data_IF_827919396801
#
_entry.id   IF_827919396801
#
_cell.length_a   1.000
_cell.length_b   1.000
_cell.length_c   1.000
_cell.angle_alpha   90.00
_cell.angle_beta   90.00
_cell.angle_gamma   90.00
#
_symmetry.space_group_name_H-M   'P 1'
#
loop_
_entity.id
_entity.type
_entity.pdbx_description
1 polymer ?
#
# COMPACT_ATOMS: atom_id res chain seq x y z
N UNK A 1 12.68 -16.91 6.25
CA UNK A 1 13.19 -17.03 4.50
C UNK A 1 13.15 -15.82 4.43
N UNK A 2 12.57 -14.54 4.36
CA UNK A 2 13.04 -13.34 4.07
C UNK A 2 14.32 -12.78 4.40
N UNK A 3 14.96 -12.96 5.69
CA UNK A 3 16.30 -12.59 6.17
C UNK A 3 17.17 -12.98 4.89
N UNK A 4 17.18 -14.37 3.97
CA UNK A 4 18.38 -15.15 3.01
C UNK A 4 18.33 -13.66 1.84
N UNK A 5 17.07 -13.43 1.26
CA UNK A 5 17.08 -12.50 0.38
C UNK A 5 17.62 -10.91 0.70
N UNK A 6 16.87 -10.13 1.93
CA UNK A 6 18.03 -8.89 1.90
C UNK A 6 18.87 -9.46 2.26
N UNK A 7 19.85 -10.70 3.24
CA UNK A 7 21.53 -10.63 3.08
C UNK A 7 21.73 -11.01 1.57
N UNK A 8 21.42 -11.52 1.06
CA UNK A 8 21.57 -11.91 -0.81
C UNK A 8 22.00 -10.71 -1.56
N UNK A 9 20.92 -9.14 -1.17
CA UNK A 9 21.08 -7.88 -1.51
C UNK A 9 22.39 -7.41 -1.12
N UNK A 10 22.15 -6.97 0.00
CA UNK A 10 23.71 -7.01 0.92
C UNK A 10 24.87 -7.52 0.83
N UNK A 11 25.34 -8.68 0.33
CA UNK A 11 25.65 -9.59 -0.44
C UNK A 11 26.43 -8.82 -1.40
N UNK A 12 25.69 -8.57 -2.25
CA UNK A 12 25.52 -8.33 -3.90
C UNK A 12 26.13 -6.60 -3.70
N UNK A 13 25.57 -5.78 -2.68
CA UNK A 13 25.24 -4.44 -2.73
C UNK A 13 26.67 -4.14 -2.18
N UNK A 14 27.35 -5.24 -1.17
CA UNK A 14 28.57 -4.88 -0.80
C UNK A 14 29.78 -4.89 -1.27
N UNK A 15 29.88 -6.06 -2.61
CA UNK A 15 30.37 -6.62 -3.13
C UNK A 15 30.61 -5.72 -4.13
N UNK A 16 29.59 -4.52 -4.93
CA UNK A 16 29.72 -3.94 -6.16
C UNK A 16 30.33 -2.26 -5.47
N UNK A 17 29.60 -1.77 -4.44
CA UNK A 17 29.97 -0.52 -3.83
C UNK A 17 31.51 -0.73 -2.94
N UNK A 18 32.36 -2.01 -2.59
CA UNK A 18 33.49 -2.31 -2.16
C UNK A 18 34.19 -2.15 -3.83
N UNK A 19 34.14 -2.26 -4.80
CA UNK A 19 34.58 -2.99 -5.76
C UNK A 19 35.67 -1.50 -6.28
N UNK A 20 37.28 -2.35 -6.70
CA UNK A 20 38.16 -1.74 -7.09
C UNK A 20 37.70 -1.19 -8.35
N UNK A 21 38.28 0.30 -8.94
CA UNK A 21 37.85 0.96 -10.14
C UNK A 21 38.00 0.11 -11.60
N UNK A 22 37.22 -0.30 -12.23
CA UNK A 22 36.80 -0.81 -13.54
C UNK A 22 38.36 -1.16 -14.13
N UNK A 23 39.09 0.08 -14.11
CA UNK A 23 40.34 0.00 -15.12
C UNK A 23 41.37 -0.93 -14.03
N UNK A 24 41.04 -1.55 -12.80
CA UNK A 24 42.00 -2.45 -11.82
C UNK A 24 41.23 -3.94 -11.64
N UNK A 25 40.54 -4.32 -12.35
CA UNK A 25 39.99 -5.75 -12.39
C UNK A 25 40.83 -6.62 -13.45
N UNK A 26 41.05 -8.15 -12.58
CA UNK A 26 41.51 -8.94 -13.63
C UNK A 26 40.38 -9.30 -14.39
N UNK A 27 40.88 -9.88 -15.78
CA UNK A 27 39.78 -10.68 -16.40
C UNK A 27 39.02 -12.06 -15.45
N UNK A 28 39.94 -12.00 -14.88
CA UNK A 28 39.57 -13.22 -13.65
C UNK A 28 38.40 -12.91 -12.74
N UNK A 29 38.65 -11.89 -12.16
CA UNK A 29 37.54 -11.33 -11.49
C UNK A 29 36.26 -10.81 -12.26
N UNK A 30 36.24 -10.52 -13.73
CA UNK A 30 35.21 -10.16 -14.40
C UNK A 30 34.22 -11.67 -14.70
N UNK A 31 35.10 -12.90 -15.08
CA UNK A 31 34.46 -14.08 -15.12
C UNK A 31 33.93 -14.42 -14.16
N UNK A 32 34.41 -14.42 -12.55
CA UNK A 32 34.08 -14.87 -11.52
C UNK A 32 32.58 -14.04 -11.28
N UNK A 33 32.83 -12.41 -11.41
CA UNK A 33 31.60 -11.92 -11.11
C UNK A 33 30.51 -12.47 -12.26
N UNK A 34 30.45 -12.59 -13.44
CA UNK A 34 29.61 -12.80 -14.50
C UNK A 34 29.17 -14.22 -13.61
N UNK A 35 29.81 -15.29 -13.49
CA UNK A 35 29.74 -16.36 -13.27
C UNK A 35 28.33 -16.55 -11.93
N UNK A 36 28.71 -15.50 -10.84
CA UNK A 36 27.78 -15.19 -9.50
C UNK A 36 26.58 -14.97 -10.10
N UNK A 37 26.79 -13.89 -10.99
CA UNK A 37 25.84 -13.12 -11.71
C UNK A 37 25.03 -14.55 -11.99
N UNK A 38 25.28 -15.02 -13.04
CA UNK A 38 24.35 -16.31 -13.40
C UNK A 38 23.88 -17.08 -12.58
N UNK A 39 24.89 -17.65 -11.31
CA UNK A 39 24.06 -18.45 -10.14
C UNK A 39 22.82 -17.81 -9.95
N UNK A 40 22.96 -16.26 -9.28
CA UNK A 40 21.98 -15.85 -9.03
C UNK A 40 20.23 -15.72 -9.74
N UNK A 41 20.94 -15.38 -10.54
CA UNK A 41 19.74 -15.32 -12.01
C UNK A 41 18.96 -16.38 -12.31
N UNK A 42 19.98 -17.81 -12.13
CA UNK A 42 19.16 -18.87 -12.14
C UNK A 42 18.24 -19.22 -10.80
N UNK A 43 19.17 -18.99 -9.52
CA UNK A 43 18.25 -19.27 -8.46
C UNK A 43 17.30 -18.27 -8.21
N UNK A 44 16.87 -16.91 -8.96
CA UNK A 44 15.70 -16.38 -8.91
C UNK A 44 14.88 -16.98 -9.82
N UNK A 45 15.07 -17.35 -11.24
CA UNK A 45 14.19 -18.16 -11.53
C UNK A 45 13.18 -19.06 -11.18
N UNK A 46 14.24 -20.21 -10.30
CA UNK A 46 14.00 -21.30 -9.77
C UNK A 46 12.71 -21.17 -8.48
N UNK A 47 12.97 -19.85 -7.79
CA UNK A 47 12.73 -19.34 -6.42
C UNK A 47 10.90 -18.68 -8.01
N UNK A 48 11.00 -18.53 -8.90
CA UNK A 48 9.77 -17.56 -9.42
C UNK A 48 9.05 -18.62 -9.74
N UNK A 49 9.28 -19.86 -10.17
CA UNK A 49 8.57 -20.75 -10.89
C UNK A 49 8.13 -21.69 -9.85
N UNK A 50 9.21 -21.71 -8.76
CA UNK A 50 8.36 -22.53 -7.64
C UNK A 50 7.21 -21.78 -7.00
N UNK A 51 7.29 -20.55 -6.93
CA UNK A 51 6.09 -19.61 -6.20
C UNK A 51 5.17 -19.49 -7.56
N UNK A 52 5.29 -20.19 -8.72
CA UNK A 52 4.29 -19.75 -9.83
C UNK A 52 3.38 -21.06 -9.50
N UNK A 53 4.18 -22.37 -9.15
CA UNK A 53 3.46 -24.22 -9.32
C UNK A 53 2.74 -23.76 -7.74
N UNK A 54 3.40 -23.28 -7.03
CA UNK A 54 3.01 -23.66 -5.27
C UNK A 54 2.42 -22.38 -4.26
N UNK A 55 2.37 -21.61 -5.31
CA UNK A 55 2.34 -20.05 -4.51
C UNK A 55 3.01 -19.29 -3.61
N UNK A 56 2.47 -18.59 -2.88
CA UNK A 56 3.36 -17.41 -1.96
C UNK A 56 3.23 -18.06 -0.88
N UNK A 57 3.46 -18.16 0.34
CA UNK A 57 2.91 -18.37 2.32
C UNK A 57 1.97 -17.46 2.24
N UNK A 58 0.72 -17.65 2.65
CA UNK A 58 -0.17 -16.83 3.01
C UNK A 58 0.05 -16.10 4.23
N UNK A 59 0.17 -15.17 4.83
CA UNK A 59 0.22 -14.23 5.96
C UNK A 59 -0.91 -14.34 6.87
N UNK A 60 -0.91 -15.50 7.99
CA UNK A 60 -1.63 -15.46 8.90
C UNK A 60 -2.09 -14.05 9.61
N UNK A 61 -3.97 -13.88 9.15
CA UNK A 61 -4.15 -12.34 9.76
C UNK A 61 -5.03 -12.40 10.78
N UNK A 62 -4.88 -13.68 11.67
CA UNK A 62 -5.99 -13.88 12.67
C UNK A 62 -5.19 -12.81 13.95
N UNK A 63 -6.35 -12.39 14.41
CA UNK A 63 -6.15 -11.33 15.58
C UNK A 63 -5.48 -9.68 15.23
N UNK A 64 -4.89 -10.18 13.92
CA UNK A 64 -4.70 -8.50 13.52
C UNK A 64 -5.56 -7.25 13.42
N UNK A 65 -5.16 -5.82 13.54
CA UNK A 65 -5.78 -4.70 13.71
C UNK A 65 -5.63 -4.32 12.46
N UNK A 66 -6.38 -4.12 11.35
CA UNK A 66 -6.95 -3.32 10.51
C UNK A 66 -7.52 -1.87 10.14
N UNK A 67 -6.98 -1.07 9.90
CA UNK A 67 -7.72 0.92 9.64
C UNK A 67 -7.51 0.58 8.53
N UNK A 68 -8.64 1.04 7.64
CA UNK A 68 -9.44 0.73 6.15
C UNK A 68 -9.65 2.61 5.73
N UNK A 69 -9.10 3.68 4.92
CA UNK A 69 -9.48 4.22 4.49
C UNK A 69 -10.72 4.33 3.52
N UNK A 70 -11.73 5.22 3.57
CA UNK A 70 -12.26 4.78 2.24
C UNK A 70 -13.40 3.84 2.78
N UNK A 71 -13.78 3.21 4.02
CA UNK A 71 -14.17 2.29 4.48
C UNK A 71 -15.95 2.47 4.37
N UNK A 72 -16.67 3.36 4.39
CA UNK A 72 -17.67 2.99 4.01
C UNK A 72 -18.25 2.85 2.15
N UNK A 73 -16.53 2.75 1.31
CA UNK A 73 -17.11 2.81 0.06
C UNK A 73 -17.29 1.37 -0.42
N UNK A 74 -17.66 1.13 -1.73
CA UNK A 74 -17.79 -0.05 -2.23
C UNK A 74 -16.89 -1.13 -1.95
N UNK A 75 -15.19 -0.62 -3.02
CA UNK A 75 -13.53 -1.25 -2.19
C UNK A 75 -13.46 -1.88 -0.84
N UNK A 76 -13.59 -0.61 -0.07
CA UNK A 76 -13.07 -0.01 1.06
C UNK A 76 -13.87 -1.58 2.21
N UNK A 77 -15.27 -1.49 1.71
CA UNK A 77 -16.44 -3.02 2.41
C UNK A 77 -15.99 -4.06 2.44
N UNK A 78 -15.77 -4.01 0.41
CA UNK A 78 -15.21 -5.60 0.72
C UNK A 78 -13.30 -6.18 0.91
N UNK A 79 -12.88 -5.38 1.29
CA UNK A 79 -11.64 -5.54 1.53
C UNK A 79 -11.63 -5.96 3.26
N UNK A 80 -12.88 -4.62 3.75
CA UNK A 80 -12.95 -5.12 5.32
C UNK A 80 -13.70 -6.64 5.58
N UNK A 81 -14.84 -6.73 4.60
CA UNK A 81 -15.55 -8.15 4.67
C UNK A 81 -14.50 -9.46 4.34
N UNK A 82 -13.66 -9.03 3.59
CA UNK A 82 -12.60 -10.55 2.93
C UNK A 82 -11.63 -10.62 4.57
N UNK A 83 -10.95 -9.30 5.40
CA UNK A 83 -10.12 -9.06 6.16
C UNK A 83 -10.24 -9.79 7.45
N UNK A 84 -11.82 -9.83 7.85
CA UNK A 84 -12.58 -10.19 9.09
C UNK A 84 -13.04 -11.96 8.41
N UNK A 85 -12.96 -12.21 7.48
CA UNK A 85 -13.27 -13.58 7.10
C UNK A 85 -11.25 -14.29 7.88
N UNK A 86 -10.92 -13.93 7.73
CA UNK A 86 -9.27 -13.87 8.08
C UNK A 86 -9.05 -13.49 9.38
N UNK A 87 -10.06 -13.56 9.99
CA UNK A 87 -9.80 -13.09 12.07
C UNK A 87 -9.41 -11.78 12.61
N UNK A 88 -9.37 -11.38 11.39
CA UNK A 88 -8.65 -9.64 11.43
C UNK A 88 -9.94 -9.15 11.96
N UNK A 89 -9.62 -7.89 13.09
CA UNK A 89 -10.24 -6.91 13.79
C UNK A 89 -10.04 -5.58 12.48
N UNK A 90 -11.09 -5.30 11.95
CA UNK A 90 -11.36 -3.76 10.84
C UNK A 90 -11.51 -2.50 11.75
N UNK A 91 -11.09 -1.78 11.21
CA UNK A 91 -11.50 -0.25 12.03
C UNK A 91 -11.81 0.25 10.71
N UNK A 92 -12.72 1.56 10.31
CA UNK A 92 -13.04 1.77 9.13
C UNK A 92 -13.44 3.21 9.15
N UNK A 93 -12.29 3.69 8.44
CA UNK A 93 -12.22 5.93 8.20
C UNK A 93 -13.05 5.83 6.87
N UNK A 94 -14.37 6.91 7.06
CA UNK A 94 -14.40 7.23 5.61
C UNK A 94 -15.63 9.32 6.55
N UNK A 95 -15.19 9.74 5.62
CA UNK A 95 -16.54 11.04 5.66
C UNK A 95 -17.61 10.68 5.34
N UNK A 96 -18.30 9.33 5.22
CA UNK A 96 -19.78 9.01 5.10
C UNK A 96 -20.32 8.32 6.01
N UNK A 97 -21.12 9.10 7.27
CA UNK A 97 -21.60 8.04 8.21
C UNK A 97 -22.71 7.27 7.86
N UNK A 98 -22.99 7.32 6.19
CA UNK A 98 -24.47 6.26 5.62
C UNK A 98 -23.32 5.05 5.42
N UNK A 99 -22.39 5.18 4.33
CA UNK A 99 -21.73 4.05 4.12
C UNK A 99 -20.55 3.42 5.20
N UNK A 100 -20.67 4.68 6.35
CA UNK A 100 -19.75 3.38 7.10
C UNK A 100 -20.65 2.57 8.29
N UNK A 101 -21.92 3.36 8.36
CA UNK A 101 -22.72 2.31 9.04
C UNK A 101 -23.65 1.13 8.74
N UNK A 102 -23.65 1.05 7.28
CA UNK A 102 -23.85 0.64 6.11
C UNK A 102 -22.53 -0.99 6.28
N UNK A 103 -21.61 -0.40 5.51
CA UNK A 103 -20.36 -1.18 6.24
C UNK A 103 -20.47 -2.20 7.82
N UNK A 104 -20.49 -1.05 8.72
CA UNK A 104 -20.13 -1.73 9.73
C UNK A 104 -21.60 -3.16 10.19
N UNK A 105 -22.67 -2.40 9.71
CA UNK A 105 -23.57 -3.51 9.23
C UNK A 105 -23.64 -5.03 8.93
N UNK A 106 -23.14 -4.62 7.92
CA UNK A 106 -22.97 -5.70 7.27
C UNK A 106 -21.64 -7.09 7.82
N UNK A 107 -20.58 -6.68 8.02
CA UNK A 107 -19.43 -6.70 8.90
C UNK A 107 -19.82 -7.39 10.04
N UNK A 108 -20.87 -6.86 10.65
CA UNK A 108 -21.59 -7.36 12.20
C UNK A 108 -22.57 -8.74 11.85
N UNK A 109 -23.40 -8.63 10.44
CA UNK A 109 -23.93 -9.80 10.73
C UNK A 109 -23.06 -10.94 10.33
N UNK A 110 -22.40 -10.78 9.57
CA UNK A 110 -21.11 -11.98 8.90
C UNK A 110 -20.38 -12.22 10.40
N UNK A 111 -20.66 -11.44 11.95
CA UNK A 111 -19.90 -12.06 13.02
C UNK A 111 -18.51 -11.66 13.34
N UNK A 112 -18.60 -10.30 12.54
CA UNK A 112 -16.66 -9.85 12.36
C UNK A 112 -16.72 -8.89 13.42
N UNK A 113 -15.65 -8.62 13.95
CA UNK A 113 -15.50 -7.24 14.76
C UNK A 113 -15.24 -6.01 14.35
N UNK A 114 -16.00 -5.20 13.85
CA UNK A 114 -16.03 -3.07 12.79
C UNK A 114 -15.97 -2.50 14.45
N UNK A 115 -14.81 -1.32 13.96
CA UNK A 115 -15.27 -0.43 14.29
C UNK A 115 -15.38 0.82 12.93
N UNK A 116 -16.17 2.04 13.30
CA UNK A 116 -16.09 2.86 12.37
C UNK A 116 -15.69 4.12 13.30
N UNK A 117 -15.52 5.32 12.34
CA UNK A 117 -14.53 6.90 12.50
C UNK A 117 -14.64 6.97 11.47
N UNK A 118 -15.79 8.94 12.32
CA UNK A 118 -15.65 10.03 10.79
C UNK A 118 -14.30 10.28 10.67
N UNK A 119 -13.62 10.22 9.71
CA UNK A 119 -12.42 11.10 9.60
C UNK A 119 -12.30 11.50 8.12
N UNK A 120 -12.28 12.67 7.85
CA UNK A 120 -11.52 13.45 6.66
C UNK A 120 -9.68 13.37 6.55
N UNK A 121 -9.32 12.41 5.93
CA UNK A 121 -8.05 12.15 5.88
C UNK A 121 -7.09 12.93 5.25
N UNK A 122 -8.05 13.77 4.21
CA UNK A 122 -7.13 14.96 4.08
C UNK A 122 -6.45 15.88 5.09
N UNK A 123 -6.92 16.26 6.24
CA UNK A 123 -6.81 16.83 7.42
C UNK A 123 -6.09 16.07 8.28
N UNK A 124 -4.80 16.29 8.06
CA UNK A 124 -3.71 15.40 9.59
C UNK A 124 -4.29 15.50 10.73
N UNK A 125 -4.61 16.46 11.57
CA UNK A 125 -4.98 16.42 12.62
C UNK A 125 -6.35 15.60 13.15
N UNK A 126 -7.22 15.74 12.14
CA UNK A 126 -8.05 14.35 12.17
C UNK A 126 -7.37 12.70 12.40
N UNK A 127 -6.31 12.47 11.25
CA UNK A 127 -6.18 11.35 11.18
C UNK A 127 -4.88 11.17 12.50
N UNK A 128 -4.42 11.95 12.90
CA UNK A 128 -3.76 11.72 14.00
C UNK A 128 -4.69 11.47 15.25
N UNK A 129 -5.21 12.24 15.30
CA UNK A 129 -6.46 12.48 16.33
C UNK A 129 -7.10 10.87 16.65
N UNK A 130 -7.44 10.58 15.21
CA UNK A 130 -8.13 9.30 15.57
C UNK A 130 -6.83 8.37 15.23
N UNK A 131 -5.93 7.88 15.08
CA UNK A 131 -4.76 7.15 15.36
C UNK A 131 -4.79 6.65 16.87
N UNK A 132 -4.34 7.85 17.45
CA UNK A 132 -4.23 7.82 18.67
C UNK A 132 -5.47 7.25 19.61
N UNK A 133 -6.72 7.73 19.27
CA UNK A 133 -8.06 6.50 19.93
C UNK A 133 -8.05 5.42 19.90
N UNK A 134 -7.63 5.14 18.20
CA UNK A 134 -7.03 3.78 17.94
C UNK A 134 -6.78 3.04 18.56
N UNK A 135 -5.02 3.23 19.02
CA UNK A 135 -3.89 3.02 20.06
C UNK A 135 -4.75 2.87 21.24
N UNK A 136 -5.14 3.49 21.95
CA UNK A 136 -5.75 4.03 23.35
C UNK A 136 -6.66 3.23 23.34
N UNK A 137 -7.96 2.46 22.58
CA UNK A 137 -9.01 2.02 23.01
C UNK A 137 -8.80 0.20 22.43
N UNK A 138 -7.98 -0.18 21.33
CA UNK A 138 -7.82 -1.29 20.35
C UNK A 138 -6.93 -1.92 20.15
N UNK A 139 -5.76 -0.68 20.40
CA UNK A 139 -4.19 -1.52 20.11
C UNK A 139 -3.21 -0.90 19.28
N UNK A 140 -2.28 -1.41 18.77
CA UNK A 140 -1.70 -1.06 17.65
C UNK A 140 -2.17 -1.67 16.68
N UNK A 141 -2.19 -0.65 15.31
CA UNK A 141 -2.40 -1.34 14.36
C UNK A 141 -1.53 -1.84 13.20
N UNK A 142 -2.05 -2.85 12.97
CA UNK A 142 -0.79 -3.47 12.73
C UNK A 142 -0.95 -3.85 10.65
N UNK A 143 -2.22 -3.66 10.19
CA UNK A 143 -2.22 -3.72 9.05
C UNK A 143 -3.14 -2.07 8.49
N UNK A 144 -2.67 -1.46 7.69
CA UNK A 144 -3.15 -0.62 6.92
C UNK A 144 -3.34 -0.17 5.26
N UNK A 145 -4.72 0.24 5.54
CA UNK A 145 -5.36 0.12 3.65
C UNK A 145 -4.98 1.77 3.77
N UNK A 146 -4.62 2.18 2.50
CA UNK A 146 -4.66 3.49 1.67
C UNK A 146 -5.47 3.43 0.57
N UNK A 147 -6.95 3.10 1.05
CA UNK A 147 -7.84 2.70 0.16
C UNK A 147 -8.65 3.94 -0.50
N UNK A 148 -9.27 4.69 0.30
CA UNK A 148 -9.35 5.90 0.27
C UNK A 148 -8.83 6.92 -1.12
N UNK A 149 -10.19 6.99 -2.26
CA UNK A 149 -9.91 7.77 -3.24
C UNK A 149 -11.13 8.80 -3.71
N UNK A 150 -10.78 9.87 -4.80
CA UNK A 150 -11.56 10.44 -5.40
C UNK A 150 -10.47 10.78 -7.06
N UNK A 151 -11.79 10.77 -7.35
CA UNK A 151 -11.86 11.53 -9.03
C UNK A 151 -12.65 12.84 -9.33
N UNK A 152 -12.15 13.66 -10.49
CA UNK A 152 -12.66 14.85 -10.92
C UNK A 152 -13.73 14.50 -12.07
N UNK A 153 -12.76 13.35 -12.99
CA UNK A 153 -13.91 12.95 -14.44
C UNK A 153 -13.88 14.20 -15.72
N UNK A 154 -13.14 14.98 -15.64
CA UNK A 154 -13.09 16.16 -16.37
C UNK A 154 -12.12 16.49 -17.57
N UNK A 155 -12.26 16.85 -17.96
CA UNK A 155 -10.90 17.70 -18.76
C UNK A 155 -10.44 18.52 -18.19
N UNK A 156 -8.98 19.26 -18.23
CA UNK A 156 -8.07 19.97 -17.20
C UNK A 156 -8.63 21.12 -17.32
N UNK A 157 -9.24 22.14 -18.06
CA UNK A 157 -9.69 23.05 -18.30
C UNK A 157 -11.14 23.18 -17.65
N UNK A 158 -11.68 22.18 -17.71
CA UNK A 158 -13.12 22.48 -16.98
C UNK A 158 -12.69 21.92 -15.40
N UNK A 159 -12.00 21.37 -15.08
CA UNK A 159 -12.16 21.07 -13.35
C UNK A 159 -11.26 22.00 -12.77
N UNK A 160 -12.54 22.38 -12.00
CA UNK A 160 -12.17 23.17 -10.85
C UNK A 160 -10.83 22.99 -10.37
N UNK A 161 -9.71 24.10 -9.99
CA UNK A 161 -8.82 23.77 -8.85
C UNK A 161 -8.83 23.08 -7.53
N UNK A 162 -10.00 23.41 -6.66
CA UNK A 162 -10.26 23.17 -5.97
C UNK A 162 -10.61 21.06 -5.73
N UNK A 163 -11.26 20.53 -7.21
CA UNK A 163 -11.05 19.86 -7.13
C UNK A 163 -9.82 18.38 -7.26
N UNK A 164 -8.42 19.90 -7.91
CA UNK A 164 -7.55 19.05 -8.56
C UNK A 164 -6.49 18.89 -6.81
N UNK A 165 -6.88 19.85 -6.12
CA UNK A 165 -6.22 19.80 -4.97
C UNK A 165 -6.94 18.65 -3.85
N UNK A 166 -7.95 18.46 -4.51
CA UNK A 166 -8.73 17.03 -3.20
C UNK A 166 -8.00 15.85 -3.94
N UNK A 167 -8.61 16.35 -5.21
CA UNK A 167 -7.52 14.55 -5.41
C UNK A 167 -6.18 14.50 -5.08
N UNK A 168 -5.26 15.21 -4.78
CA UNK A 168 -3.86 15.35 -4.45
C UNK A 168 -3.82 14.81 -3.13
N UNK A 169 -4.44 16.21 -2.34
CA UNK A 169 -4.99 15.25 -0.67
C UNK A 169 -5.43 14.41 -0.20
N UNK A 170 -6.19 13.88 -0.34
CA UNK A 170 -6.74 12.51 -0.34
C UNK A 170 -6.24 11.15 -1.31
N UNK A 171 -5.72 11.43 -2.39
CA UNK A 171 -5.19 10.35 -3.04
C UNK A 171 -3.38 10.12 -2.48
N UNK A 172 -2.65 11.12 -2.34
CA UNK A 172 -0.88 11.40 -2.01
C UNK A 172 -0.67 11.22 -0.45
N UNK A 173 -1.32 13.23 -0.46
CA UNK A 173 -1.05 13.72 0.85
C UNK A 173 -1.33 12.75 1.81
N UNK A 174 -2.62 12.26 2.26
CA UNK A 174 -2.66 11.49 3.08
C UNK A 174 -2.37 10.42 3.64
N UNK A 175 -1.48 9.67 2.22
CA UNK A 175 -0.96 8.64 2.33
C UNK A 175 0.49 9.05 3.51
N UNK A 176 1.04 10.04 3.53
CA UNK A 176 1.99 10.88 4.63
C UNK A 176 1.75 10.74 6.11
N UNK A 177 0.13 11.26 5.95
CA UNK A 177 -0.07 11.72 7.60
C UNK A 177 -0.79 10.16 8.21
N UNK A 178 -1.06 8.96 7.85
CA UNK A 178 -1.70 7.66 8.03
C UNK A 178 -0.62 7.06 8.41
N UNK A 179 0.43 7.31 7.41
CA UNK A 179 1.76 5.95 7.74
C UNK A 179 2.69 6.98 8.78
N UNK A 180 2.24 8.04 8.87
CA UNK A 180 3.38 8.55 10.26
C UNK A 180 2.81 8.50 10.94
N UNK A 181 1.06 8.30 11.24
CA UNK A 181 0.85 7.85 12.25
C UNK A 181 0.81 6.45 12.94
N UNK A 182 1.05 5.41 11.67
CA UNK A 182 0.96 4.06 12.16
C UNK A 182 2.46 3.38 12.30
N UNK A 183 3.27 3.96 11.39
CA UNK A 183 4.27 3.30 10.98
C UNK A 183 5.21 3.28 12.10
N UNK A 184 5.99 3.87 13.07
CA UNK A 184 6.58 4.55 14.48
C UNK A 184 6.02 2.82 14.95
N UNK A 185 4.79 2.60 15.12
CA UNK A 185 4.69 1.75 16.11
C UNK A 185 4.98 -0.02 15.54
N UNK A 186 4.24 0.03 14.19
CA UNK A 186 4.86 -1.28 13.41
C UNK A 186 6.33 -1.45 13.39
N UNK A 187 7.16 -0.15 13.52
CA UNK A 187 8.55 -0.52 13.43
C UNK A 187 8.59 -1.23 14.97
N UNK A 188 8.86 -0.59 16.26
CA UNK A 188 8.97 -0.79 17.54
C UNK A 188 8.16 -2.41 17.56
N UNK A 189 7.19 -2.88 17.18
CA UNK A 189 6.42 -3.97 16.94
C UNK A 189 7.57 -5.09 16.02
N UNK A 190 8.21 -4.45 15.54
CA UNK A 190 8.75 -5.59 14.36
C UNK A 190 7.59 -6.27 13.53
N UNK A 191 6.72 -5.53 13.25
CA UNK A 191 5.30 -6.35 12.54
C UNK A 191 4.24 -5.64 12.23
N UNK A 192 4.21 -5.05 10.60
CA UNK A 192 3.17 -4.26 9.94
C UNK A 192 3.16 -4.44 8.68
N UNK A 193 2.15 -4.23 8.21
CA UNK A 193 1.91 -3.87 6.43
C UNK A 193 1.38 -2.75 6.16
N UNK A 194 1.83 -2.58 5.25
CA UNK A 194 1.25 -0.68 4.60
C UNK A 194 0.61 -1.34 3.15
N UNK A 195 -1.12 -1.57 3.00
CA UNK A 195 -1.59 -1.70 1.40
C UNK A 195 -1.92 -0.11 0.94
N UNK A 196 -1.25 0.27 -0.03
CA UNK A 196 -1.25 1.10 -0.95
C UNK A 196 -2.64 0.72 -1.89
N UNK A 197 -3.36 1.50 -2.15
CA UNK A 197 -4.77 0.94 -3.15
C UNK A 197 -4.44 2.22 -4.59
N UNK A 198 -3.73 1.98 -5.02
CA UNK A 198 -3.10 3.21 -6.47
C UNK A 198 -4.01 2.70 -7.57
N UNK A 199 -3.77 2.65 -8.77
CA UNK A 199 -4.83 2.06 -9.88
C UNK A 199 -3.49 1.65 -11.19
N UNK A 200 -4.37 1.07 -12.39
CA UNK A 200 -3.66 1.08 -13.60
C UNK A 200 -3.52 2.57 -13.84
N UNK A 201 -4.44 3.33 -13.67
CA UNK A 201 -4.12 5.33 -13.76
C UNK A 201 -2.57 5.65 -13.31
N UNK A 202 -1.82 5.10 -12.57
CA UNK A 202 -0.80 5.23 -11.94
C UNK A 202 0.24 4.79 -12.85
N UNK A 203 0.07 4.11 -13.68
CA UNK A 203 1.00 3.66 -15.09
C UNK A 203 0.86 4.26 -16.30
N UNK A 204 -0.37 4.56 -16.58
CA UNK A 204 -0.52 4.96 -17.82
C UNK A 204 -1.90 6.27 -17.60
N UNK A 205 -1.25 7.27 -18.64
CA UNK A 205 -2.37 8.29 -18.40
C UNK A 205 -4.10 8.04 -19.38
N UNK A 206 -4.96 8.70 -18.74
CA UNK A 206 -6.47 8.41 -19.64
C UNK A 206 -6.94 9.95 -19.59
N UNK A 207 -7.79 9.81 -21.25
CA UNK A 207 -8.28 11.36 -21.22
C UNK A 207 -9.55 11.64 -19.84
N UNK A 208 -9.18 12.88 -19.57
CA UNK A 208 -10.06 13.36 -18.45
C UNK A 208 -10.42 12.59 -16.90
N UNK A 209 -8.95 11.96 -16.80
CA UNK A 209 -8.54 11.51 -15.65
C UNK A 209 -7.40 12.36 -15.59
N UNK A 210 -6.52 13.59 -15.69
CA UNK A 210 -5.14 14.08 -15.51
C UNK A 210 -5.03 14.23 -14.24
N UNK A 211 -6.05 14.70 -13.22
CA UNK A 211 -5.56 14.88 -11.47
C UNK A 211 -5.77 13.47 -11.14
N UNK A 212 -6.62 12.44 -11.48
CA UNK A 212 -6.72 11.28 -10.75
C UNK A 212 -5.58 10.31 -11.49
N UNK A 213 -5.13 10.84 -12.26
CA UNK A 213 -3.78 9.71 -13.01
C UNK A 213 -2.42 10.23 -12.15
N UNK A 214 -2.19 11.30 -12.22
CA UNK A 214 -1.02 12.46 -11.81
C UNK A 214 -1.01 11.62 -10.00
N UNK A 215 -2.13 11.89 -9.17
CA UNK A 215 -2.30 11.63 -8.42
C UNK A 215 -1.67 9.86 -8.15
N UNK A 216 -2.51 8.79 -8.77
CA UNK A 216 -1.99 7.88 -8.79
C UNK A 216 -0.88 6.99 -8.74
N UNK A 217 0.17 8.00 -9.84
CA UNK A 217 1.89 7.96 -10.01
C UNK A 217 1.89 8.58 -9.06
N UNK A 218 1.94 9.15 -8.07
CA UNK A 218 2.50 9.54 -7.46
C UNK A 218 2.38 8.44 -6.36
N UNK A 219 1.40 8.10 -5.88
CA UNK A 219 0.99 6.85 -4.81
C UNK A 219 1.66 5.90 -4.64
N UNK A 220 2.06 5.51 -6.08
CA UNK A 220 2.89 4.35 -6.68
C UNK A 220 4.57 4.97 -6.45
N UNK A 221 4.59 5.64 -6.70
CA UNK A 221 6.07 6.66 -6.45
C UNK A 221 6.78 6.75 -4.77
N UNK A 222 5.28 6.84 -3.99
CA UNK A 222 5.03 6.93 -2.30
C UNK A 222 5.39 5.52 -1.59
N UNK A 223 4.52 4.65 -2.62
CA UNK A 223 5.03 3.39 -2.25
C UNK A 223 6.18 2.72 -2.28
N UNK A 224 6.72 2.96 -3.49
CA UNK A 224 7.86 2.52 -4.03
C UNK A 224 8.94 3.09 -2.94
N UNK A 225 9.07 4.25 -2.91
CA UNK A 225 9.77 5.41 -1.87
C UNK A 225 10.16 4.90 -0.60
N UNK A 226 8.48 4.49 -0.02
CA UNK A 226 8.44 3.87 1.19
C UNK A 226 9.06 2.49 1.35
N UNK A 227 9.29 1.77 0.35
CA UNK A 227 9.62 0.22 0.59
C UNK A 227 10.92 0.72 0.65
N UNK A 228 11.60 1.19 -0.12
CA UNK A 228 13.06 1.30 -0.48
C UNK A 228 13.83 1.90 1.23
N UNK A 229 13.21 3.13 1.65
CA UNK A 229 13.35 3.77 2.59
C UNK A 229 13.76 2.85 3.69
N UNK A 230 12.88 1.94 3.93
CA UNK A 230 12.60 0.91 5.06
C UNK A 230 13.03 -0.18 4.75
N UNK A 231 13.85 -0.62 3.59
CA UNK A 231 15.29 -1.56 3.26
C UNK A 231 16.04 -0.90 3.79
N UNK A 232 16.28 0.37 3.21
CA UNK A 232 17.97 0.66 3.95
C UNK A 232 18.12 1.42 5.21
N UNK A 233 16.85 1.24 6.07
CA UNK A 233 16.75 1.55 7.38
C UNK A 233 16.77 0.44 8.24
N UNK A 234 17.18 -0.85 7.10
CA UNK A 234 17.11 -2.61 7.79
C UNK A 234 16.15 -2.97 8.29
N UNK A 235 14.84 -2.33 8.04
CA UNK A 235 13.13 -2.76 8.24
C UNK A 235 12.25 -3.72 7.44
N UNK A 236 13.15 -4.70 7.56
CA UNK A 236 12.41 -6.45 7.09
C UNK A 236 11.29 -6.18 7.10
N UNK A 237 10.76 -6.15 8.62
CA UNK A 237 9.58 -6.87 9.82
C UNK A 237 7.77 -6.02 8.96
N UNK A 238 8.45 -4.83 8.48
CA UNK A 238 7.23 -4.21 8.22
C UNK A 238 7.27 -3.88 6.51
N UNK A 239 6.39 -4.35 5.60
CA UNK A 239 5.90 -4.42 4.69
C UNK A 239 5.08 -3.94 4.06
N UNK A 240 5.28 -3.64 2.48
CA UNK A 240 4.78 -2.63 1.81
C UNK A 240 3.66 -2.97 0.61
N UNK A 241 2.74 -2.77 -0.01
CA UNK A 241 2.02 -3.41 -1.31
C UNK A 241 1.26 -2.62 -1.90
N UNK A 242 1.81 -1.87 -3.00
CA UNK A 242 0.77 -1.61 -4.12
C UNK A 242 0.31 -2.36 -4.84
N UNK A 243 -1.13 -1.93 -4.99
CA UNK A 243 -2.23 -2.69 -5.89
C UNK A 243 -2.71 -1.81 -6.68
N UNK A 244 -2.72 -2.06 -8.00
CA UNK A 244 -2.88 -1.63 -9.15
C UNK A 244 -4.34 -1.65 -10.07
N UNK A 245 -5.41 -1.91 -9.29
CA UNK A 245 -6.60 -2.29 -9.73
C UNK A 245 -6.55 -1.74 -11.53
N UNK A 246 -7.22 -2.32 -12.15
CA UNK A 246 -7.96 -1.90 -13.38
C UNK A 246 -9.51 -1.45 -12.90
N UNK A 247 -10.22 -1.20 -14.39
CA UNK A 247 -11.71 -0.93 -13.42
C UNK A 247 -12.54 -1.58 -12.52
N UNK A 248 -13.05 -1.46 -11.45
CA UNK A 248 -13.74 -2.19 -10.62
C UNK A 248 -15.32 -1.70 -10.47
N UNK A 249 -16.07 -2.52 -11.50
CA UNK A 249 -17.65 -2.57 -11.38
C UNK A 249 -18.40 -1.99 -10.03
N UNK A 250 -19.21 -1.57 -10.04
CA UNK A 250 -20.25 -1.41 -8.54
C UNK A 250 -19.32 -0.51 -7.62
N UNK A 251 -18.67 0.07 -7.63
CA UNK A 251 -17.86 0.35 -6.55
C UNK A 251 -18.20 1.66 -6.03
N UNK A 252 -19.02 2.66 -6.93
CA UNK A 252 -19.72 4.06 -6.90
C UNK A 252 -18.70 5.06 -7.67
N UNK A 253 -17.18 4.68 -7.53
CA UNK A 253 -16.28 5.61 -7.90
C UNK A 253 -16.59 6.17 -9.29
N UNK A 254 -16.94 5.82 -10.26
CA UNK A 254 -16.92 5.99 -11.73
C UNK A 254 -18.54 6.13 -12.04
N UNK A 255 -19.63 6.17 -11.76
CA UNK A 255 -20.62 6.51 -11.71
C UNK A 255 -20.52 7.34 -12.72
N UNK A 256 -20.64 8.41 -11.98
CA UNK A 256 -21.12 10.05 -12.23
C UNK A 256 -19.54 9.89 -13.71
N UNK A 257 -18.45 9.15 -14.25
CA UNK A 257 -17.36 9.41 -15.00
C UNK A 257 -18.38 8.56 -16.72
N UNK A 258 -18.81 10.34 -17.42
CA UNK A 258 -18.79 9.76 -19.13
C UNK A 258 -17.85 9.10 -19.93
N UNK A 259 -17.47 8.03 -19.88
CA UNK A 259 -16.55 7.30 -20.30
C UNK A 259 -16.96 7.22 -21.90
N UNK A 260 -17.11 8.42 -22.36
CA UNK A 260 -16.83 8.10 -24.17
C UNK A 260 -15.90 8.59 -24.60
#
# INVERSE_FOLDING_TARGET
>A
MKMAQTQKWLFFADRFENKKPSSQMSKLDVVIDFIVFLLVSVGYCIEAVHHTLFGHPEKDLNGEIAVITGGGGGLGRLLAMRLVRLGTKVILWDISQEGLDESTKIIESMGGWCKAQIVDISRREEVYKAADEIRSKYGDVTLLFNNAGVLSGRALLDTPDHLIERSFNVNVVAHFWTVKAFLPKMIENNHGHIVTIASMAGHVGIAKLIDYCSSKFAAVGFDEALRLELEVMGIDSVHTTVICPYFIQATGMFDDVNSR
#
